data_IF_386790235521
#
_entry.id   IF_386790235521
#
_cell.length_a   1.000
_cell.length_b   1.000
_cell.length_c   1.000
_cell.angle_alpha   90.00
_cell.angle_beta   90.00
_cell.angle_gamma   90.00
#
_symmetry.space_group_name_H-M   'P 1'
#
loop_
_entity.id
_entity.type
_entity.pdbx_description
1 polymer ?
#
# COMPACT_ATOMS: atom_id res chain seq x y z
N UNK A 1 -20.63 -21.42 -10.68
CA UNK A 1 -19.68 -21.13 -11.71
C UNK A 1 -18.52 -19.91 -10.72
N UNK A 2 -19.39 -19.03 -10.73
CA UNK A 2 -18.56 -18.27 -9.35
C UNK A 2 -17.98 -18.30 -8.22
N UNK A 3 -18.52 -19.65 -7.73
CA UNK A 3 -17.89 -20.53 -6.59
C UNK A 3 -16.95 -21.10 -6.88
N UNK A 4 -17.09 -21.80 -8.26
CA UNK A 4 -15.99 -23.09 -8.52
C UNK A 4 -14.99 -21.76 -9.09
N UNK A 5 -14.83 -20.25 -9.89
CA UNK A 5 -13.95 -20.03 -9.60
C UNK A 5 -13.35 -19.47 -8.41
N UNK A 6 -13.66 -19.04 -7.31
CA UNK A 6 -13.41 -18.12 -6.08
C UNK A 6 -12.59 -19.87 -5.80
N UNK A 7 -12.83 -20.85 -5.88
CA UNK A 7 -12.02 -21.64 -5.27
C UNK A 7 -10.84 -22.43 -5.72
N UNK A 8 -10.54 -22.30 -6.87
CA UNK A 8 -9.63 -22.47 -7.80
C UNK A 8 -8.60 -21.26 -7.55
N UNK A 9 -9.35 -20.03 -7.37
CA UNK A 9 -8.23 -19.14 -6.58
C UNK A 9 -7.93 -18.47 -5.85
N UNK A 10 -8.69 -19.19 -4.53
CA UNK A 10 -8.59 -18.97 -3.27
C UNK A 10 -7.53 -18.32 -2.46
N UNK A 11 -6.38 -19.31 -2.78
CA UNK A 11 -4.95 -18.73 -2.40
C UNK A 11 -4.38 -17.31 -2.69
N UNK A 12 -5.08 -17.02 -3.96
CA UNK A 12 -4.72 -15.79 -4.95
C UNK A 12 -5.42 -15.08 -4.33
N UNK A 13 -7.00 -14.87 -4.47
CA UNK A 13 -7.31 -13.71 -3.64
C UNK A 13 -7.10 -13.62 -2.44
N UNK A 14 -6.81 -14.61 -1.65
CA UNK A 14 -6.22 -14.22 0.31
C UNK A 14 -5.26 -13.07 -0.26
N UNK A 15 -4.25 -13.54 -0.84
CA UNK A 15 -2.85 -12.52 -1.19
C UNK A 15 -3.68 -11.20 -1.97
N UNK A 16 -4.20 -11.38 -2.82
CA UNK A 16 -4.93 -10.20 -3.50
C UNK A 16 -5.92 -9.24 -2.26
N UNK A 17 -6.01 -9.53 -1.15
CA UNK A 17 -7.19 -8.75 -0.13
C UNK A 17 -6.32 -8.03 0.65
N UNK A 18 -4.30 -8.52 0.83
CA UNK A 18 -3.13 -7.89 1.67
C UNK A 18 -3.10 -6.60 0.51
N UNK A 19 -3.75 -6.32 -0.81
CA UNK A 19 -3.07 -4.87 -1.63
C UNK A 19 -3.81 -3.87 -0.86
N UNK A 20 -2.81 -2.93 -0.53
CA UNK A 20 -3.41 -1.52 0.13
C UNK A 20 -3.57 -1.93 2.07
N UNK A 21 -3.01 -3.32 2.08
CA UNK A 21 -3.75 -3.10 3.71
C UNK A 21 -1.60 -3.21 4.34
N UNK A 22 -0.62 -2.91 3.72
CA UNK A 22 0.84 -2.95 4.31
C UNK A 22 0.87 -1.65 4.66
N UNK A 23 0.45 -1.19 4.11
CA UNK A 23 0.97 0.61 3.92
C UNK A 23 -0.48 1.15 4.76
N UNK A 24 -2.03 0.79 4.52
CA UNK A 24 -2.68 1.34 5.33
C UNK A 24 -2.81 0.56 6.28
N UNK A 25 -2.41 -0.44 6.76
CA UNK A 25 -2.36 -1.00 8.39
C UNK A 25 -1.71 0.10 9.23
N UNK A 26 -0.65 0.60 8.68
CA UNK A 26 0.26 1.18 9.34
C UNK A 26 0.09 3.03 9.42
N UNK A 27 -0.95 3.16 8.32
CA UNK A 27 -1.48 4.83 8.14
C UNK A 27 -3.26 4.65 9.17
N UNK A 28 -3.33 3.64 9.36
CA UNK A 28 -4.22 3.62 10.61
C UNK A 28 -4.24 3.24 11.81
N UNK A 29 -2.92 2.86 12.17
CA UNK A 29 -2.20 2.64 13.33
C UNK A 29 -1.71 4.31 13.94
N UNK A 30 -1.12 4.45 12.62
CA UNK A 30 -0.40 6.14 13.02
C UNK A 30 -1.93 7.41 13.26
N UNK A 31 -3.25 6.97 12.73
CA UNK A 31 -3.89 8.61 12.74
C UNK A 31 -4.49 7.68 14.17
N UNK A 32 -4.54 6.25 14.34
CA UNK A 32 -5.13 5.86 16.20
C UNK A 32 -4.12 6.81 17.29
N UNK A 33 -2.87 6.70 16.68
CA UNK A 33 -1.30 7.54 17.99
C UNK A 33 -1.34 9.01 17.61
N UNK A 34 -2.04 9.49 16.50
CA UNK A 34 -2.46 10.64 16.33
C UNK A 34 -4.00 11.57 16.74
N UNK A 35 -4.63 10.42 18.02
CA UNK A 35 -5.98 10.45 18.37
C UNK A 35 -6.91 10.80 17.04
N UNK A 36 -7.06 10.56 15.86
CA UNK A 36 -7.21 11.18 14.70
C UNK A 36 -7.99 10.18 13.88
N UNK A 37 -8.73 9.07 14.50
CA UNK A 37 -8.97 7.87 13.61
C UNK A 37 -9.05 7.64 12.34
N UNK A 38 -9.01 7.10 11.40
CA UNK A 38 -9.68 7.02 10.38
C UNK A 38 -10.58 5.43 10.01
N UNK A 39 -11.64 6.16 9.41
CA UNK A 39 -11.97 4.49 9.01
C UNK A 39 -10.98 3.59 7.96
N UNK A 40 -10.84 1.95 8.63
CA UNK A 40 -10.25 1.08 8.14
C UNK A 40 -10.62 1.37 6.27
N UNK A 41 -11.58 1.20 5.62
CA UNK A 41 -11.66 1.39 4.11
C UNK A 41 -10.87 2.85 3.59
N UNK A 42 -10.78 3.53 4.44
CA UNK A 42 -10.03 5.08 3.86
C UNK A 42 -8.82 4.38 3.86
N UNK A 43 -8.08 4.13 5.15
CA UNK A 43 -6.81 3.94 5.36
C UNK A 43 -6.26 2.71 4.12
N UNK A 44 -7.22 1.60 3.80
CA UNK A 44 -6.79 0.97 2.84
C UNK A 44 -6.55 1.88 1.66
N UNK A 45 -7.59 2.46 1.19
CA UNK A 45 -7.67 3.24 0.11
C UNK A 45 -6.56 3.65 -0.28
N UNK A 46 -6.18 4.56 0.90
CA UNK A 46 -4.72 5.51 1.20
C UNK A 46 -3.74 4.93 0.70
N UNK A 47 -3.45 4.09 1.38
CA UNK A 47 -2.06 3.10 1.70
C UNK A 47 -2.19 2.22 -0.39
N UNK A 48 -3.04 1.74 -0.51
CA UNK A 48 -2.88 0.98 -1.68
C UNK A 48 -2.75 2.04 -2.68
N UNK A 49 -2.74 3.58 -3.06
CA UNK A 49 -2.07 4.73 -3.89
C UNK A 49 -0.43 4.31 -3.66
N UNK A 50 -0.24 3.78 -2.36
CA UNK A 50 1.38 3.46 -2.20
C UNK A 50 1.78 2.87 -2.35
N UNK A 51 0.99 1.35 -2.63
CA UNK A 51 1.52 0.12 -2.95
C UNK A 51 1.38 0.34 -4.57
N UNK A 52 0.71 0.89 -4.88
CA UNK A 52 0.43 1.40 -6.88
C UNK A 52 2.63 2.07 -7.37
N UNK A 53 1.96 3.03 -6.43
CA UNK A 53 3.59 3.58 -6.37
C UNK A 53 4.73 2.87 -6.63
N UNK A 54 4.63 1.74 -5.73
CA UNK A 54 5.93 0.47 -5.28
C UNK A 54 5.78 -0.31 -6.51
N UNK A 55 4.04 -0.31 -6.91
CA UNK A 55 4.34 -1.30 -8.27
C UNK A 55 4.77 -0.73 -9.62
N UNK A 56 4.68 0.54 -9.61
CA UNK A 56 5.05 0.91 -10.52
C UNK A 56 6.80 1.04 -10.64
N UNK A 57 7.41 1.48 -9.68
CA UNK A 57 9.09 1.68 -9.32
C UNK A 57 9.20 0.39 -10.08
N UNK A 58 8.89 -0.85 -9.15
CA UNK A 58 9.11 -1.94 -9.25
C UNK A 58 9.07 -3.55 -10.51
N UNK A 59 8.37 -3.50 -10.78
CA UNK A 59 7.05 -4.26 -11.69
C UNK A 59 6.57 -3.50 -12.99
N UNK A 60 6.99 -2.22 -13.35
CA UNK A 60 6.33 -1.92 -13.88
C UNK A 60 5.24 -1.66 -14.31
N UNK A 61 4.39 -1.29 -13.31
CA UNK A 61 2.91 -1.23 -13.20
C UNK A 61 2.58 0.22 -14.23
N UNK A 62 1.13 0.55 -15.18
CA UNK A 62 1.31 1.78 -15.97
C UNK A 62 1.25 2.89 -14.52
N UNK A 63 1.87 4.35 -15.55
CA UNK A 63 2.05 5.26 -14.76
C UNK A 63 0.66 6.33 -14.93
N UNK A 64 -0.08 5.63 -16.27
CA UNK A 64 -1.01 6.47 -15.90
C UNK A 64 -2.68 5.74 -15.43
N UNK A 65 -2.13 4.54 -15.14
CA UNK A 65 -3.32 3.89 -14.55
C UNK A 65 -2.79 4.48 -12.74
N UNK A 66 -1.50 4.32 -12.43
CA UNK A 66 -1.63 5.06 -11.46
C UNK A 66 -1.89 6.60 -10.89
N UNK A 67 -2.10 7.38 -11.76
CA UNK A 67 -1.97 8.69 -11.48
C UNK A 67 -3.69 9.08 -11.49
N UNK A 68 -4.40 8.20 -12.34
CA UNK A 68 -5.59 8.09 -12.44
C UNK A 68 -6.52 7.47 -11.08
N UNK A 69 -5.66 6.71 -10.73
CA UNK A 69 -6.05 5.68 -9.30
C UNK A 69 -5.87 6.77 -8.07
N UNK A 70 -4.87 7.12 -8.08
CA UNK A 70 -4.63 8.43 -7.24
C UNK A 70 -5.69 10.07 -7.26
N UNK A 71 -5.48 10.30 -8.39
CA UNK A 71 -6.78 11.03 -8.08
C UNK A 71 -7.87 10.66 -7.52
N UNK A 72 -8.76 9.59 -8.22
CA UNK A 72 -9.75 9.42 -7.96
C UNK A 72 -9.73 8.99 -6.20
N UNK A 73 -8.68 8.29 -5.72
CA UNK A 73 -8.52 8.35 -4.06
C UNK A 73 -8.23 9.86 -3.24
N UNK A 74 -7.61 10.40 -4.34
CA UNK A 74 -8.00 11.67 -3.41
C UNK A 74 -8.71 12.21 -3.32
N UNK A 75 -9.73 12.46 -4.32
CA UNK A 75 -10.76 12.79 -4.63
C UNK A 75 -12.50 12.55 -4.16
N UNK A 76 -12.32 11.21 -3.78
CA UNK A 76 -13.26 10.22 -3.23
C UNK A 76 -12.70 10.10 -1.75
N UNK A 77 -11.55 9.57 -1.11
CA UNK A 77 -11.35 9.32 0.21
C UNK A 77 -10.57 10.11 0.80
N UNK A 78 -10.29 11.03 0.27
CA UNK A 78 -9.00 12.52 0.95
C UNK A 78 -7.86 12.44 0.84
N UNK A 79 -6.60 12.54 1.33
CA UNK A 79 -5.31 12.41 1.83
C UNK A 79 -4.95 11.86 3.43
N UNK A 80 -4.29 11.23 3.11
CA UNK A 80 -3.56 10.86 5.10
C UNK A 80 -2.41 11.62 4.97
N UNK A 81 -2.09 12.64 5.84
CA UNK A 81 -0.79 13.68 5.25
C UNK A 81 0.04 12.90 6.04
N UNK A 82 1.49 13.07 5.47
CA UNK A 82 2.55 12.46 5.79
C UNK A 82 3.54 13.73 5.64
N UNK A 83 4.47 13.36 6.61
CA UNK A 83 5.33 14.26 6.36
C UNK A 83 6.86 13.35 6.51
N UNK A 84 8.16 13.98 6.29
CA UNK A 84 9.05 12.75 5.97
C UNK A 84 9.53 12.33 7.65
N UNK A 85 9.39 13.28 8.94
CA UNK A 85 9.34 13.09 10.21
C UNK A 85 8.77 11.48 10.67
N UNK A 86 7.74 11.46 9.61
CA UNK A 86 6.93 10.26 10.00
C UNK A 86 7.48 9.02 9.49
N UNK A 87 8.08 9.18 8.37
CA UNK A 87 8.56 7.79 7.49
C UNK A 87 9.48 6.78 8.93
N UNK A 88 10.44 6.93 9.46
CA UNK A 88 10.24 5.96 10.46
C UNK A 88 9.30 5.20 11.29
N UNK A 89 8.52 6.51 11.93
CA UNK A 89 7.33 5.67 12.80
C UNK A 89 6.17 5.03 11.73
N UNK A 90 6.24 5.25 10.51
CA UNK A 90 5.46 4.34 9.55
C UNK A 90 6.05 3.03 9.17
N UNK A 91 7.44 3.13 8.96
CA UNK A 91 8.01 1.87 8.67
C UNK A 91 8.27 0.51 9.61
N UNK A 92 8.72 1.08 10.81
CA UNK A 92 8.80 0.28 12.22
C UNK A 92 7.18 0.11 12.16
N UNK A 93 6.06 0.53 12.13
CA UNK A 93 4.74 0.24 11.93
C UNK A 93 4.48 -1.19 10.89
N UNK A 94 4.80 -0.44 9.45
CA UNK A 94 5.05 -2.10 8.53
C UNK A 94 6.17 -3.06 8.89
N UNK A 95 6.79 -3.19 9.76
CA UNK A 95 7.34 -4.14 10.38
C UNK A 95 6.63 -5.14 11.08
N UNK A 96 6.14 -4.55 12.00
CA UNK A 96 5.84 -5.27 13.30
C UNK A 96 4.13 -5.76 12.61
N UNK A 97 3.89 -5.24 11.41
CA UNK A 97 2.16 -5.73 11.06
C UNK A 97 2.43 -6.81 10.35
N UNK A 98 3.92 -6.91 9.90
CA UNK A 98 4.13 -8.44 9.34
C UNK A 98 5.34 -8.93 10.14
N UNK A 99 5.20 -10.43 10.23
CA UNK A 99 6.57 -11.20 10.39
C UNK A 99 7.42 -11.30 9.49
N UNK A 100 8.17 -10.22 9.66
CA UNK A 100 9.34 -10.76 8.65
C UNK A 100 10.36 -11.23 9.17
N UNK A 101 10.81 -11.93 8.42
CA UNK A 101 12.28 -12.48 8.44
C UNK A 101 13.31 -12.03 8.55
N UNK A 102 13.28 -10.97 7.51
CA UNK A 102 14.47 -10.07 7.00
C UNK A 102 14.08 -9.14 8.37
N UNK A 103 15.01 -8.30 8.73
CA UNK A 103 14.61 -7.13 9.51
C UNK A 103 14.42 -6.00 8.69
N UNK A 104 15.56 -6.14 7.45
CA UNK A 104 15.64 -4.74 6.00
C UNK A 104 15.13 -4.56 5.02
N UNK A 105 13.98 -5.68 4.96
CA UNK A 105 12.90 -5.71 3.94
C UNK A 105 11.42 -6.27 4.84
N UNK A 106 10.56 -5.13 3.84
CA UNK A 106 9.31 -5.42 4.57
C UNK A 106 8.41 -6.23 3.32
N UNK A 107 7.35 -7.52 3.57
CA UNK A 107 6.77 -7.72 2.60
C UNK A 107 5.90 -7.47 2.17
N UNK A 108 5.27 -7.03 0.89
CA UNK A 108 4.36 -6.42 0.27
C UNK A 108 3.82 -7.37 -1.13
N UNK A 109 2.25 -7.00 -1.27
CA UNK A 109 2.02 -7.13 -2.36
C UNK A 109 1.31 -6.68 -3.64
N UNK A 110 1.96 -6.44 -4.77
CA UNK A 110 2.24 -5.80 -5.70
C UNK A 110 1.61 -5.85 -6.74
N UNK A 111 1.49 -5.10 -7.94
CA UNK A 111 0.64 -5.50 -9.11
C UNK A 111 2.09 -4.68 -10.41
N UNK A 112 1.49 -6.27 -10.95
CA UNK A 112 2.14 -5.78 -12.63
C UNK A 112 1.37 -4.67 -13.87
N UNK A 113 0.41 -5.47 -13.52
CA UNK A 113 -0.98 -5.13 -14.42
C UNK A 113 -2.32 -4.83 -13.66
N UNK A 114 -3.47 -4.47 -13.67
CA UNK A 114 -4.58 -4.47 -13.73
C UNK A 114 -5.08 -6.59 -13.46
N UNK A 115 -4.97 -6.97 -12.01
CA UNK A 115 -5.59 -8.59 -12.30
C UNK A 115 -4.11 -9.25 -12.24
N UNK A 116 -2.86 -8.63 -12.46
CA UNK A 116 -1.42 -9.55 -12.54
C UNK A 116 -1.34 -8.99 -11.08
N UNK A 117 -0.93 -10.00 -10.15
CA UNK A 117 -0.55 -9.88 -8.84
C UNK A 117 1.29 -10.15 -8.14
N UNK A 118 1.58 -9.47 -7.83
CA UNK A 118 2.95 -10.17 -7.00
C UNK A 118 2.53 -10.06 -5.34
N UNK A 119 2.74 -11.36 -5.25
CA UNK A 119 2.71 -11.75 -4.10
C UNK A 119 4.66 -11.74 -2.93
N UNK A 120 4.32 -11.45 -2.45
CA UNK A 120 5.44 -11.76 -1.19
C UNK A 120 6.86 -10.84 -2.05
N UNK A 121 6.43 -9.58 -2.41
CA UNK A 121 7.33 -8.67 -2.58
C UNK A 121 8.51 -7.98 -1.67
N UNK A 122 9.75 -8.26 -1.57
CA UNK A 122 10.49 -7.40 -0.21
C UNK A 122 11.24 -6.10 -0.89
N UNK A 123 10.60 -5.34 -0.57
CA UNK A 123 11.12 -3.96 -0.36
C UNK A 123 11.83 -3.65 1.27
N UNK A 124 13.08 -2.69 0.37
CA UNK A 124 13.96 -2.16 1.80
C UNK A 124 13.23 -0.73 1.61
N UNK A 125 13.63 -0.42 3.11
CA UNK A 125 12.87 0.79 3.89
C UNK A 125 13.20 2.60 2.43
N UNK A 126 14.49 2.23 2.41
CA UNK A 126 14.86 3.42 1.57
C UNK A 126 13.83 3.30 0.18
N UNK A 127 13.43 2.62 -0.42
CA UNK A 127 12.52 2.45 -1.57
C UNK A 127 11.21 2.72 -1.16
N UNK A 128 10.64 2.16 -0.18
CA UNK A 128 9.51 2.69 0.88
C UNK A 128 9.46 4.09 0.83
N UNK A 129 10.85 4.42 1.78
CA UNK A 129 10.50 6.09 1.70
C UNK A 129 10.49 7.16 0.36
N UNK A 130 10.97 6.45 -0.77
CA UNK A 130 10.87 7.13 -1.80
C UNK A 130 9.51 7.16 -2.51
N UNK A 131 9.05 5.89 -2.50
CA UNK A 131 7.42 5.59 -2.78
C UNK A 131 6.53 6.64 -1.95
N UNK A 132 6.83 6.82 -0.58
CA UNK A 132 5.78 8.06 0.26
C UNK A 132 6.36 9.05 -0.12
N UNK A 133 7.64 9.52 -0.94
CA UNK A 133 7.81 11.07 -1.73
C UNK A 133 7.01 11.22 -2.97
N UNK A 134 6.39 9.89 -3.77
CA UNK A 134 6.13 10.15 -4.83
C UNK A 134 4.45 9.99 -4.26
N UNK A 135 4.14 9.49 -3.49
CA UNK A 135 2.94 9.39 -2.91
C UNK A 135 2.44 11.10 -2.28
N UNK A 136 3.25 11.92 -2.04
CA UNK A 136 3.26 12.88 -1.35
C UNK A 136 2.71 13.81 -2.33
N UNK A 137 3.94 13.65 -3.80
CA UNK A 137 3.35 14.72 -4.90
C UNK A 137 1.77 14.37 -5.42
N UNK A 138 1.51 13.18 -5.51
CA UNK A 138 0.41 12.42 -5.96
C UNK A 138 -0.69 13.06 -5.60
N UNK A 139 -0.83 13.32 -4.74
CA UNK A 139 -1.88 13.59 -3.58
C UNK A 139 -1.73 15.32 -2.86
N UNK A 140 -0.48 15.62 -3.41
CA UNK A 140 -0.40 17.30 -3.18
C UNK A 140 -0.28 17.46 -1.83
N UNK A 141 0.28 16.94 -1.30
CA UNK A 141 0.66 17.14 0.38
C UNK A 141 2.01 17.14 0.76
#
# INVERSE_FOLDING_TARGET
RRQRQMCIRDSGIRKALNLGHTIGHAFEEMALRRHDPIPHGYAVARGLVVECVLSSMLQGFDSTLLHTFAKYVRDTYGVFAVTCDDYPALIDLMRQDKKNLNADAINFTLLRAPGDIVTDATIDPETIESALDIYRDLMGI
#
